data_IF_824811118472
#
_entry.id   IF_824811118472
#
_cell.length_a   1.000
_cell.length_b   1.000
_cell.length_c   1.000
_cell.angle_alpha   90.00
_cell.angle_beta   90.00
_cell.angle_gamma   90.00
#
_symmetry.space_group_name_H-M   'P 1'
#
loop_
_entity.id
_entity.type
_entity.pdbx_description
1 polymer ?
#
# COMPACT_ATOMS: atom_id res chain seq x y z
N UNK A 1 -25.97 50.56 -45.56
CA UNK A 1 -25.74 49.16 -44.71
C UNK A 1 -24.06 49.80 -43.71
N UNK A 2 -24.03 50.31 -43.14
CA UNK A 2 -22.60 50.79 -42.29
C UNK A 2 -21.66 49.60 -41.68
N UNK A 3 -20.68 49.54 -42.64
CA UNK A 3 -19.84 48.05 -41.72
C UNK A 3 -18.57 48.97 -40.71
N UNK A 4 -18.55 48.51 -39.84
CA UNK A 4 -17.48 49.27 -38.84
C UNK A 4 -16.28 48.57 -38.95
N UNK A 5 -15.46 49.42 -38.93
CA UNK A 5 -13.96 48.65 -39.26
C UNK A 5 -13.35 48.19 -37.64
N UNK A 6 -13.12 46.51 -37.55
CA UNK A 6 -12.35 46.15 -36.35
C UNK A 6 -11.10 46.59 -36.60
N UNK A 7 -10.99 46.32 -35.22
CA UNK A 7 -9.15 47.12 -34.97
C UNK A 7 -8.61 46.14 -34.81
N UNK A 8 -7.27 45.71 -35.76
CA UNK A 8 -6.39 45.29 -36.00
C UNK A 8 -5.21 45.88 -34.89
N UNK A 9 -5.26 44.68 -33.91
CA UNK A 9 -4.66 44.85 -32.35
C UNK A 9 -2.88 44.64 -32.83
N UNK A 10 -2.05 45.62 -32.68
CA UNK A 10 -0.66 45.72 -33.01
C UNK A 10 0.12 44.79 -31.61
N UNK A 11 0.33 43.66 -31.31
CA UNK A 11 1.08 43.03 -30.43
C UNK A 11 2.14 43.55 -30.48
N UNK A 12 2.72 44.50 -29.30
CA UNK A 12 4.00 45.06 -29.13
C UNK A 12 4.70 44.13 -28.91
N UNK A 13 6.08 43.85 -29.26
CA UNK A 13 7.21 42.73 -28.85
C UNK A 13 7.43 42.45 -27.17
N UNK A 14 7.35 43.76 -26.67
CA UNK A 14 7.33 43.53 -24.77
C UNK A 14 6.25 42.82 -24.67
N UNK A 15 5.43 42.36 -25.06
CA UNK A 15 3.91 41.94 -24.56
C UNK A 15 4.24 40.35 -24.75
N UNK A 16 4.82 40.07 -25.93
CA UNK A 16 5.35 38.90 -26.14
C UNK A 16 6.60 38.29 -24.85
N UNK A 17 7.30 39.36 -25.10
CA UNK A 17 8.89 38.50 -23.90
C UNK A 17 8.32 38.85 -22.43
N UNK A 18 7.09 39.36 -21.80
CA UNK A 18 6.46 38.88 -20.87
C UNK A 18 5.54 37.75 -20.50
N UNK A 19 4.42 37.48 -21.38
CA UNK A 19 4.00 36.21 -21.73
C UNK A 19 5.29 34.94 -21.60
N UNK A 20 5.80 35.35 -22.54
CA UNK A 20 6.94 34.10 -22.18
C UNK A 20 7.71 34.10 -20.97
N UNK A 21 7.89 35.07 -20.35
CA UNK A 21 8.51 35.07 -18.68
C UNK A 21 7.70 34.55 -18.00
N UNK A 22 6.40 34.77 -18.18
CA UNK A 22 5.13 33.86 -16.99
C UNK A 22 5.41 32.60 -17.25
N UNK A 23 4.98 32.33 -18.38
CA UNK A 23 5.49 30.55 -18.82
C UNK A 23 6.63 30.00 -18.29
N UNK A 24 7.44 30.41 -18.39
CA UNK A 24 8.98 29.94 -18.13
C UNK A 24 9.12 29.98 -16.08
N UNK A 25 8.30 30.58 -15.86
CA UNK A 25 8.37 31.08 -14.20
C UNK A 25 7.06 29.39 -13.67
N UNK A 26 5.98 29.46 -14.43
CA UNK A 26 4.81 28.90 -14.20
C UNK A 26 5.45 26.62 -14.30
N UNK A 27 6.11 26.83 -15.43
CA UNK A 27 6.64 25.74 -15.74
C UNK A 27 7.79 25.49 -14.78
N UNK A 28 8.53 26.06 -13.98
CA UNK A 28 9.51 26.04 -12.87
C UNK A 28 8.98 25.75 -11.50
N UNK A 29 8.18 26.58 -11.02
CA UNK A 29 7.31 26.43 -9.97
C UNK A 29 6.64 24.98 -9.92
N UNK A 30 5.83 24.47 -11.21
CA UNK A 30 5.18 23.33 -11.47
C UNK A 30 6.29 22.18 -11.43
N UNK A 31 7.91 22.17 -11.87
CA UNK A 31 8.49 21.71 -11.79
C UNK A 31 9.11 21.14 -10.66
N UNK A 32 9.19 22.93 -9.33
CA UNK A 32 9.71 22.42 -7.97
C UNK A 32 8.79 22.22 -7.85
N UNK A 33 7.65 21.83 -7.57
CA UNK A 33 6.27 21.39 -7.31
C UNK A 33 6.44 20.06 -7.44
N UNK A 34 6.50 19.67 -8.63
CA UNK A 34 6.28 18.36 -8.91
C UNK A 34 7.24 17.67 -8.10
N UNK A 35 8.92 18.37 -7.93
CA UNK A 35 9.89 17.04 -7.17
C UNK A 35 9.51 17.15 -5.54
N UNK A 36 9.07 18.54 -5.30
CA UNK A 36 9.05 19.09 -4.10
C UNK A 36 7.69 17.84 -3.27
N UNK A 37 6.47 17.67 -4.08
CA UNK A 37 5.38 16.93 -3.92
C UNK A 37 5.14 15.45 -4.55
N UNK A 38 5.73 15.45 -5.70
CA UNK A 38 5.60 13.84 -6.30
C UNK A 38 7.02 13.30 -6.41
N UNK A 39 7.68 13.36 -5.86
CA UNK A 39 8.80 12.45 -5.53
C UNK A 39 8.02 10.55 -5.34
N UNK A 40 8.09 10.32 -6.20
CA UNK A 40 8.04 8.45 -5.71
C UNK A 40 9.47 7.94 -6.54
N UNK A 41 10.57 7.43 -5.76
CA UNK A 41 11.70 6.39 -6.24
C UNK A 41 12.03 5.63 -5.41
N UNK A 42 11.63 5.54 -4.27
CA UNK A 42 12.74 5.28 -2.91
C UNK A 42 12.14 3.54 -2.31
N UNK A 43 10.98 3.47 -3.28
CA UNK A 43 10.23 2.10 -2.90
C UNK A 43 11.13 0.77 -2.85
N UNK A 44 11.95 1.43 -3.75
CA UNK A 44 12.35 0.25 -4.27
C UNK A 44 13.59 -0.72 -4.10
N UNK A 45 14.30 -0.37 -2.61
CA UNK A 45 15.86 -1.62 -2.21
C UNK A 45 15.40 -1.93 -1.15
N UNK A 46 14.56 -1.57 -0.29
CA UNK A 46 14.43 -2.68 1.32
C UNK A 46 13.48 -4.16 1.48
N UNK A 47 13.01 -4.38 0.73
CA UNK A 47 12.53 -5.48 0.64
C UNK A 47 12.99 -7.07 0.47
N UNK A 48 14.36 -6.53 -0.13
CA UNK A 48 15.49 -7.76 -0.33
C UNK A 48 16.65 -8.00 0.88
N UNK A 49 16.91 -7.17 1.46
CA UNK A 49 17.92 -6.98 2.46
C UNK A 49 17.63 -8.11 4.17
N UNK A 50 16.24 -7.89 4.40
CA UNK A 50 15.74 -8.86 5.65
C UNK A 50 15.83 -10.42 5.65
N UNK A 51 15.00 -10.45 4.17
CA UNK A 51 14.75 -11.79 4.11
C UNK A 51 15.84 -12.99 4.16
N UNK A 52 16.53 -12.45 4.27
CA UNK A 52 18.45 -13.23 3.92
C UNK A 52 19.04 -13.84 5.61
N UNK A 53 17.87 -12.60 6.71
CA UNK A 53 18.67 -13.56 7.96
C UNK A 53 17.66 -14.47 8.83
N UNK A 54 16.42 -14.62 8.43
CA UNK A 54 16.15 -15.59 8.91
C UNK A 54 16.04 -17.02 8.19
N UNK A 55 16.90 -17.23 7.11
CA UNK A 55 17.45 -18.27 6.62
C UNK A 55 18.77 -19.41 7.51
N UNK A 56 19.29 -18.72 8.42
CA UNK A 56 20.35 -19.30 9.24
C UNK A 56 20.60 -19.84 10.59
N UNK A 57 19.37 -20.37 10.72
CA UNK A 57 18.87 -20.85 12.18
C UNK A 57 18.28 -21.99 11.76
N UNK A 58 17.83 -22.70 10.48
CA UNK A 58 17.39 -24.18 10.87
C UNK A 58 17.97 -24.79 9.53
N UNK A 59 19.15 -25.61 9.84
CA UNK A 59 19.76 -26.04 8.59
C UNK A 59 20.48 -27.74 9.60
N UNK A 60 19.39 -28.58 10.21
CA UNK A 60 19.85 -29.66 10.10
C UNK A 60 18.14 -30.75 10.87
N UNK A 61 18.08 -31.16 9.53
CA UNK A 61 17.77 -32.82 9.42
C UNK A 61 16.70 -33.14 8.24
N UNK A 62 17.39 -34.07 7.24
CA UNK A 62 17.09 -34.50 5.99
C UNK A 62 15.92 -35.71 6.46
N UNK A 63 14.68 -36.05 6.74
CA UNK A 63 14.45 -37.42 6.73
C UNK A 63 13.49 -37.71 6.25
N UNK A 64 13.11 -37.92 4.89
CA UNK A 64 11.98 -39.12 3.88
C UNK A 64 10.87 -39.15 3.94
N UNK A 65 10.59 -39.82 2.83
CA UNK A 65 9.19 -39.89 2.83
C UNK A 65 7.80 -39.32 3.15
N UNK A 66 7.26 -39.04 1.75
CA UNK A 66 6.07 -39.57 1.13
C UNK A 66 4.54 -38.86 2.01
N UNK A 67 3.63 -38.82 0.79
CA UNK A 67 2.52 -38.28 1.04
C UNK A 67 2.04 -36.81 0.78
N UNK A 68 1.65 -36.36 -0.56
CA UNK A 68 0.60 -35.18 -0.04
C UNK A 68 1.07 -34.79 -1.99
N UNK A 69 0.79 -35.99 -3.06
CA UNK A 69 -0.01 -35.19 -3.89
C UNK A 69 -1.11 -35.22 -4.03
N UNK A 70 -1.67 -34.00 -3.49
CA UNK A 70 -3.40 -33.60 -3.88
C UNK A 70 -3.23 -32.26 -4.40
N UNK A 71 -2.67 -31.50 -4.62
CA UNK A 71 -2.59 -29.99 -4.85
C UNK A 71 -2.52 -29.84 -6.69
N UNK A 72 -3.85 -29.96 -7.56
CA UNK A 72 -3.87 -30.11 -8.64
C UNK A 72 -5.03 -29.30 -9.10
N UNK A 73 -4.38 -27.62 -8.56
CA UNK A 73 -5.12 -26.97 -9.20
C UNK A 73 -5.08 -25.99 -10.31
N UNK A 74 -5.59 -27.30 -11.15
CA UNK A 74 -6.01 -27.05 -12.56
C UNK A 74 -6.83 -25.81 -13.30
N UNK A 75 -6.67 -24.97 -13.44
CA UNK A 75 -7.59 -23.40 -14.11
C UNK A 75 -6.79 -23.50 -15.29
N UNK A 76 -7.33 -24.03 -16.22
CA UNK A 76 -6.75 -23.33 -17.94
C UNK A 76 -7.86 -22.42 -18.14
N UNK A 77 -7.66 -21.29 -17.96
CA UNK A 77 -8.04 -20.30 -18.96
C UNK A 77 -7.08 -20.28 -19.89
N UNK A 78 -7.88 -20.39 -20.96
CA UNK A 78 -7.79 -20.03 -22.40
C UNK A 78 -7.74 -18.78 -22.20
N UNK A 79 -6.82 -17.64 -22.89
CA UNK A 79 -7.19 -16.32 -22.97
C UNK A 79 -5.64 -16.28 -24.04
N UNK A 80 -6.38 -15.61 -25.65
CA UNK A 80 -5.74 -15.78 -26.77
C UNK A 80 -4.51 -14.59 -26.80
N UNK A 81 -3.78 -14.82 -27.39
CA UNK A 81 -3.01 -13.78 -28.19
C UNK A 81 -3.37 -12.78 -28.66
N UNK A 82 -3.27 -11.44 -27.77
CA UNK A 82 -3.60 -10.05 -28.77
C UNK A 82 -2.95 -8.94 -27.98
N UNK A 83 -1.99 -8.12 -27.83
CA UNK A 83 -1.50 -6.86 -27.59
C UNK A 83 -0.70 -6.70 -26.49
N UNK A 84 0.64 -7.20 -26.61
CA UNK A 84 1.03 -7.16 -24.86
C UNK A 84 1.57 -5.53 -24.63
N UNK A 85 0.52 -4.96 -24.15
CA UNK A 85 0.91 -3.93 -23.06
C UNK A 85 1.07 -3.98 -21.50
N UNK A 86 1.93 -3.93 -21.45
CA UNK A 86 2.87 -4.15 -20.73
C UNK A 86 2.81 -3.73 -19.48
N UNK A 87 1.20 -4.24 -18.49
CA UNK A 87 0.61 -3.83 -17.38
C UNK A 87 1.75 -3.84 -16.55
N UNK A 88 1.89 -2.31 -16.09
CA UNK A 88 2.73 -2.12 -14.86
C UNK A 88 2.30 -2.59 -13.93
N UNK A 89 2.92 -3.38 -13.69
CA UNK A 89 2.72 -4.40 -12.40
C UNK A 89 3.42 -3.57 -10.76
N UNK A 90 2.54 -3.79 -10.43
CA UNK A 90 2.88 -2.96 -8.72
C UNK A 90 4.18 -4.14 -8.02
N UNK A 91 5.41 -3.32 -7.04
CA UNK A 91 6.54 -4.43 -6.89
C UNK A 91 5.74 -5.01 -5.62
N UNK A 92 4.81 -4.11 -5.26
CA UNK A 92 3.91 -5.27 -3.79
C UNK A 92 3.44 -6.61 -4.58
N UNK A 93 2.99 -6.69 -6.18
CA UNK A 93 2.14 -7.65 -6.75
C UNK A 93 3.36 -8.57 -7.43
N UNK A 94 4.05 -7.89 -7.48
CA UNK A 94 5.63 -8.80 -8.10
C UNK A 94 6.21 -9.83 -7.07
N UNK A 95 6.49 -8.91 -5.65
CA UNK A 95 6.64 -9.26 -4.28
C UNK A 95 5.87 -10.77 -4.18
N UNK A 96 4.40 -10.70 -3.79
CA UNK A 96 3.53 -11.61 -3.57
C UNK A 96 3.35 -12.65 -4.30
N UNK A 97 3.72 -12.71 -5.76
CA UNK A 97 4.19 -14.13 -7.00
C UNK A 97 5.54 -14.96 -6.44
N UNK A 98 6.39 -14.20 -5.19
CA UNK A 98 7.23 -15.20 -4.98
C UNK A 98 7.49 -15.59 -3.25
N UNK A 99 5.65 -15.39 -3.21
CA UNK A 99 5.60 -15.53 -1.43
C UNK A 99 4.28 -17.00 -1.77
N UNK A 100 5.04 -18.05 -1.95
CA UNK A 100 4.02 -19.14 -2.28
C UNK A 100 3.42 -19.41 -0.77
N UNK A 101 4.01 -19.32 0.27
CA UNK A 101 3.26 -19.51 1.14
C UNK A 101 2.36 -18.83 2.34
N UNK A 102 2.04 -17.67 1.05
CA UNK A 102 1.37 -16.79 2.21
C UNK A 102 0.26 -16.64 0.93
N UNK A 103 -0.98 -16.14 1.69
CA UNK A 103 -2.28 -15.46 1.02
C UNK A 103 -2.37 -13.77 0.99
N UNK A 104 -2.56 -13.59 -0.40
CA UNK A 104 -3.06 -11.94 0.06
C UNK A 104 -4.08 -11.38 0.27
N UNK A 105 -4.33 -10.87 1.37
CA UNK A 105 -5.94 -10.81 1.61
C UNK A 105 -6.31 -8.76 1.96
N UNK A 106 -4.98 -8.15 1.87
CA UNK A 106 -5.17 -6.73 1.54
C UNK A 106 -4.16 -5.82 1.13
N UNK A 107 -4.16 -4.52 0.34
CA UNK A 107 -3.36 -3.65 0.13
C UNK A 107 -3.51 -2.45 1.08
N UNK A 108 -2.44 -1.55 1.19
CA UNK A 108 -2.30 -0.47 2.21
C UNK A 108 -1.66 0.65 0.96
N UNK A 109 -2.22 1.74 1.27
CA UNK A 109 -1.75 2.88 -0.11
C UNK A 109 -1.51 4.04 1.19
N UNK A 110 -0.35 4.99 -0.16
CA UNK A 110 -0.05 6.27 0.92
C UNK A 110 -1.46 6.93 0.85
N UNK A 111 -2.19 7.38 0.80
CA UNK A 111 -3.72 7.87 0.78
C UNK A 111 -4.95 7.39 0.25
N UNK A 112 -5.82 7.78 0.55
CA UNK A 112 -7.44 7.20 0.18
C UNK A 112 -7.85 7.07 -1.17
N UNK A 113 -7.33 8.17 -1.91
CA UNK A 113 -7.54 8.86 -3.35
C UNK A 113 -7.63 7.48 -4.30
N UNK A 114 -8.73 7.25 -4.92
CA UNK A 114 -8.49 6.14 -5.77
C UNK A 114 -7.76 6.65 -6.74
N UNK A 115 -7.83 7.57 -7.34
CA UNK A 115 -7.01 8.22 -8.46
C UNK A 115 -5.66 8.33 -8.76
N UNK A 116 -4.88 8.28 -7.69
CA UNK A 116 -3.79 9.01 -7.37
C UNK A 116 -2.78 7.82 -6.50
N UNK A 117 -3.32 7.35 -5.82
CA UNK A 117 -3.10 6.40 -4.66
C UNK A 117 -1.60 5.60 -5.13
N UNK A 118 -0.59 5.14 -4.37
CA UNK A 118 0.29 4.10 -4.86
C UNK A 118 0.06 3.26 -3.58
N UNK A 119 0.45 1.70 -3.79
CA UNK A 119 0.40 0.51 -3.05
C UNK A 119 1.82 0.81 -2.67
N UNK A 120 2.09 0.64 -1.31
CA UNK A 120 2.82 0.97 -0.65
C UNK A 120 3.50 0.03 0.50
N UNK A 121 2.19 -0.98 0.21
CA UNK A 121 2.46 -2.24 1.56
C UNK A 121 1.18 -3.42 0.81
N UNK A 122 1.41 -4.19 1.80
CA UNK A 122 0.59 -5.93 1.58
C UNK A 122 0.17 -6.15 2.84
N UNK A 123 -0.83 -6.82 3.14
CA UNK A 123 -1.64 -7.30 4.08
C UNK A 123 -1.78 -8.98 3.78
N UNK A 124 -1.62 -9.88 4.41
CA UNK A 124 -1.06 -11.39 3.64
C UNK A 124 -1.52 -12.08 5.45
N UNK A 125 -2.33 -13.54 4.61
CA UNK A 125 -2.16 -14.32 5.61
C UNK A 125 -1.12 -15.44 5.49
N UNK A 126 -0.33 -15.65 6.74
CA UNK A 126 0.83 -16.09 6.60
C UNK A 126 0.54 -17.92 8.04
N UNK A 127 0.76 -19.10 7.49
CA UNK A 127 1.29 -19.70 8.64
C UNK A 127 1.83 -19.44 10.05
N UNK A 128 1.50 -20.33 10.85
CA UNK A 128 2.16 -19.51 12.33
C UNK A 128 3.48 -20.86 12.07
N UNK A 129 4.63 -19.93 12.06
CA UNK A 129 5.95 -20.67 11.80
C UNK A 129 6.35 -21.48 13.34
N UNK A 130 5.46 -21.44 14.14
CA UNK A 130 6.18 -22.08 15.49
C UNK A 130 5.47 -23.68 15.37
N UNK A 131 5.28 -24.27 13.98
CA UNK A 131 4.12 -25.79 13.86
C UNK A 131 2.68 -25.62 14.81
N UNK A 132 2.51 -24.68 15.16
CA UNK A 132 0.70 -24.16 15.60
C UNK A 132 0.26 -24.37 14.49
N UNK A 133 -1.30 -25.12 14.63
CA UNK A 133 -2.25 -25.06 13.45
C UNK A 133 -2.84 -23.52 13.66
N UNK A 134 -3.01 -23.07 12.65
CA UNK A 134 -3.88 -21.90 11.97
C UNK A 134 -2.52 -20.68 11.21
N UNK A 135 -3.40 -19.91 11.28
CA UNK A 135 -2.47 -18.25 10.51
C UNK A 135 -2.86 -17.36 11.14
N UNK A 136 -2.12 -16.28 10.78
CA UNK A 136 -1.63 -15.20 11.67
C UNK A 136 -2.16 -14.14 10.69
N UNK A 137 -2.20 -13.09 10.73
CA UNK A 137 -2.43 -11.44 9.39
C UNK A 137 -0.98 -11.37 9.88
N UNK A 138 -0.45 -10.97 8.59
CA UNK A 138 0.86 -9.62 8.95
C UNK A 138 0.33 -8.60 7.64
N UNK A 139 1.09 -7.70 8.66
CA UNK A 139 1.03 -6.39 7.30
C UNK A 139 2.47 -6.50 6.64
N UNK A 140 2.73 -5.61 5.63
CA UNK A 140 4.10 -5.61 5.21
C UNK A 140 4.02 -3.72 4.50
N UNK A 141 4.69 -2.98 5.39
CA UNK A 141 4.89 -1.81 4.50
C UNK A 141 5.70 -1.08 4.27
N UNK A 142 6.43 -0.15 2.94
CA UNK A 142 7.37 0.48 3.52
C UNK A 142 7.35 2.01 2.96
N UNK A 143 7.09 2.92 4.03
CA UNK A 143 6.22 4.20 3.51
C UNK A 143 7.99 5.40 4.36
N UNK A 144 8.32 6.15 3.40
CA UNK A 144 8.74 7.72 3.89
C UNK A 144 7.52 8.81 3.97
N UNK A 145 7.40 9.19 5.07
CA UNK A 145 6.91 10.46 5.33
C UNK A 145 7.61 11.75 5.18
N UNK A 146 7.25 12.61 4.56
CA UNK A 146 7.74 13.99 4.16
C UNK A 146 8.08 14.83 5.34
N UNK A 147 7.28 15.20 6.36
CA UNK A 147 7.31 15.90 7.81
C UNK A 147 7.23 14.95 8.76
N UNK A 148 7.40 15.44 9.90
CA UNK A 148 7.80 14.42 11.07
C UNK A 148 5.95 14.11 11.19
N UNK A 149 5.87 13.13 12.24
CA UNK A 149 4.38 12.90 12.62
C UNK A 149 4.43 13.04 13.94
N UNK A 150 3.93 13.58 14.90
CA UNK A 150 3.84 13.58 16.18
C UNK A 150 3.09 12.84 17.12
N UNK A 151 1.87 12.90 16.26
CA UNK A 151 0.60 12.10 16.45
C UNK A 151 -0.34 11.58 15.88
N UNK A 152 -0.83 10.24 15.49
CA UNK A 152 -0.91 9.96 14.53
C UNK A 152 -2.66 9.03 15.25
N UNK A 153 -4.00 9.15 14.38
CA UNK A 153 -5.49 8.16 14.51
C UNK A 153 -5.18 7.21 13.43
N UNK A 154 -6.13 6.54 13.87
CA UNK A 154 -6.80 4.91 13.09
C UNK A 154 -7.90 5.43 13.48
N UNK A 155 -8.77 5.11 11.98
CA UNK A 155 -10.37 5.41 11.62
C UNK A 155 -10.58 3.27 11.25
N UNK A 156 -11.35 2.84 12.14
CA UNK A 156 -11.26 1.38 11.07
C UNK A 156 -12.70 0.99 11.15
N UNK A 157 -13.15 0.74 9.67
CA UNK A 157 -14.26 -0.14 9.58
C UNK A 157 -14.06 -1.70 9.57
N UNK A 158 -14.99 -2.55 9.97
CA UNK A 158 -15.21 -4.02 9.65
C UNK A 158 -16.55 -4.36 9.76
N UNK A 159 -16.72 -4.82 8.53
CA UNK A 159 -17.91 -5.13 7.62
C UNK A 159 -17.53 -6.72 7.41
N UNK A 160 -18.70 -7.35 8.16
CA UNK A 160 -19.48 -8.78 8.17
C UNK A 160 -20.59 -8.94 7.16
N UNK A 161 -20.02 -9.91 5.91
CA UNK A 161 -21.23 -9.82 5.04
C UNK A 161 -21.91 -8.44 4.74
N UNK A 162 -21.04 -7.33 4.11
CA UNK A 162 -21.38 -6.17 3.99
C UNK A 162 -22.40 -5.34 4.99
N UNK A 163 -22.73 -6.01 5.78
CA UNK A 163 -22.80 -4.88 7.24
C UNK A 163 -21.37 -4.42 8.34
N UNK A 164 -21.99 -3.45 8.46
CA UNK A 164 -21.04 -3.29 9.36
C UNK A 164 -21.07 -3.36 11.05
N UNK A 165 -20.28 -4.95 10.98
CA UNK A 165 -19.85 -5.40 12.49
C UNK A 165 -19.11 -4.44 13.26
N UNK A 166 -18.11 -3.48 13.18
CA UNK A 166 -17.43 -2.68 14.22
C UNK A 166 -16.78 -1.05 13.10
N UNK A 167 -16.92 -0.39 14.12
CA UNK A 167 -16.41 1.13 13.56
C UNK A 167 -15.40 1.48 14.69
N UNK A 168 -14.60 1.42 14.80
CA UNK A 168 -12.95 2.25 16.13
C UNK A 168 -12.10 3.11 15.54
N UNK A 169 -12.30 3.85 16.78
CA UNK A 169 -11.46 5.13 16.45
C UNK A 169 -10.37 4.82 17.75
N UNK A 170 -8.94 4.61 17.19
CA UNK A 170 -7.92 4.53 17.65
C UNK A 170 -7.16 5.19 17.99
N UNK A 171 -5.85 5.39 18.65
CA UNK A 171 -4.03 6.64 18.73
C UNK A 171 -3.69 5.08 17.99
N UNK A 172 -2.90 5.69 16.95
CA UNK A 172 -1.92 4.75 16.34
C UNK A 172 -0.98 4.33 17.04
N UNK A 173 -0.29 5.87 17.62
CA UNK A 173 1.02 5.46 18.38
C UNK A 173 0.93 4.59 19.75
N UNK A 174 -0.38 5.01 20.09
CA UNK A 174 -0.41 4.11 21.37
C UNK A 174 -0.92 2.76 21.25
N UNK A 175 -1.09 2.46 20.23
CA UNK A 175 -1.27 0.83 19.24
C UNK A 175 -0.21 0.44 19.16
N UNK A 176 1.03 1.35 18.48
CA UNK A 176 1.82 0.96 18.50
C UNK A 176 2.70 0.39 19.56
N UNK A 177 2.68 0.88 20.35
CA UNK A 177 3.57 0.78 21.68
C UNK A 177 3.30 -1.21 22.20
N UNK A 178 2.24 -1.33 22.21
CA UNK A 178 1.79 -2.17 22.67
C UNK A 178 1.61 -3.94 21.05
N UNK A 179 1.66 -3.59 20.21
CA UNK A 179 2.29 -4.24 19.18
C UNK A 179 3.56 -4.69 19.30
N UNK A 180 4.68 -4.26 20.06
CA UNK A 180 5.73 -4.47 19.47
C UNK A 180 6.34 -3.98 18.15
N UNK A 181 6.07 -2.79 17.40
CA UNK A 181 5.97 -2.94 16.20
C UNK A 181 7.69 -1.39 16.54
N UNK A 182 8.52 -1.59 15.29
CA UNK A 182 9.82 -0.66 15.32
C UNK A 182 9.24 0.84 15.24
N UNK A 183 7.78 0.66 15.19
CA UNK A 183 7.60 2.37 14.79
C UNK A 183 7.34 3.06 15.97
N UNK A 184 7.75 4.55 16.35
CA UNK A 184 7.21 4.72 18.16
C UNK A 184 6.99 6.43 17.15
N UNK A 185 5.93 7.37 17.95
CA UNK A 185 5.80 8.21 17.83
C UNK A 185 6.92 9.30 18.19
N UNK A 186 7.09 10.15 17.88
CA UNK A 186 7.23 10.83 17.05
C UNK A 186 7.87 10.34 15.74
N UNK A 187 7.49 9.94 14.49
CA UNK A 187 7.84 9.48 12.92
C UNK A 187 8.94 10.79 12.72
N UNK A 188 9.67 10.66 12.97
CA UNK A 188 10.73 11.70 11.87
C UNK A 188 10.23 11.59 10.17
N UNK A 189 10.87 13.28 9.82
CA UNK A 189 10.89 13.59 8.28
C UNK A 189 11.62 12.81 7.53
N UNK A 190 11.82 11.78 6.52
CA UNK A 190 12.90 11.36 5.83
C UNK A 190 12.93 10.11 6.17
N UNK A 191 12.36 9.92 7.63
CA UNK A 191 12.65 8.15 7.96
C UNK A 191 11.93 7.30 7.56
N UNK A 192 12.34 6.49 6.58
CA UNK A 192 12.06 5.32 5.45
C UNK A 192 11.61 4.03 7.31
N UNK A 193 10.70 3.51 6.90
CA UNK A 193 9.45 2.88 7.58
C UNK A 193 9.29 1.58 6.97
N UNK A 194 10.04 0.53 7.47
CA UNK A 194 9.95 -0.68 6.82
C UNK A 194 8.92 -1.67 8.48
N UNK A 195 7.69 -1.71 8.11
CA UNK A 195 7.01 -2.58 9.10
C UNK A 195 6.60 -4.10 9.05
N UNK A 196 7.18 -5.01 9.66
CA UNK A 196 6.02 -6.33 9.61
C UNK A 196 5.51 -6.24 11.22
N UNK A 197 3.98 -5.82 10.93
CA UNK A 197 3.41 -6.23 11.58
C UNK A 197 2.72 -7.31 11.92
N UNK A 198 2.45 -8.09 13.47
CA UNK A 198 1.74 -9.27 13.42
C UNK A 198 0.40 -9.09 14.34
N UNK A 199 -0.74 -9.25 13.21
CA UNK A 199 -1.90 -9.11 14.07
C UNK A 199 -2.60 -10.36 15.18
N UNK A 200 -2.51 -10.25 16.51
CA UNK A 200 -3.09 -11.59 17.14
C UNK A 200 -4.81 -11.85 16.70
N UNK A 201 -5.09 -12.91 15.94
CA UNK A 201 -6.16 -13.03 15.60
C UNK A 201 -7.09 -13.81 16.60
N UNK A 202 -8.56 -13.75 17.07
CA UNK A 202 -9.25 -14.56 18.03
C UNK A 202 -9.30 -15.84 17.45
N UNK A 203 -9.37 -16.66 18.80
CA UNK A 203 -9.53 -18.12 18.79
C UNK A 203 -10.47 -18.28 17.78
N UNK A 204 -11.66 -17.36 17.56
CA UNK A 204 -12.78 -17.88 16.69
C UNK A 204 -12.92 -16.97 15.98
N UNK A 205 -12.89 -17.46 14.20
CA UNK A 205 -13.48 -15.99 13.73
C UNK A 205 -14.77 -17.06 12.87
N UNK A 206 -15.85 -15.99 13.10
CA UNK A 206 -16.92 -17.25 12.37
C UNK A 206 -16.88 -17.04 10.81
N UNK A 207 -17.47 -18.14 9.84
CA UNK A 207 -16.95 -18.23 8.32
C UNK A 207 -18.10 -17.14 8.06
N UNK A 208 -18.13 -16.21 7.18
CA UNK A 208 -18.39 -15.48 5.90
C UNK A 208 -17.10 -15.00 5.32
N UNK A 209 -17.56 -13.60 4.42
CA UNK A 209 -17.16 -12.27 3.93
C UNK A 209 -16.50 -11.55 5.18
N UNK A 210 -15.58 -10.88 5.29
CA UNK A 210 -14.91 -9.68 5.73
C UNK A 210 -14.41 -8.54 4.87
N UNK A 211 -14.86 -7.09 5.09
CA UNK A 211 -14.06 -6.45 4.69
C UNK A 211 -13.85 -5.41 5.48
N UNK A 212 -12.37 -4.88 5.46
CA UNK A 212 -11.71 -3.94 6.26
C UNK A 212 -11.12 -2.87 6.01
N UNK A 213 -11.65 -1.40 6.23
CA UNK A 213 -11.00 -0.65 5.99
C UNK A 213 -10.55 0.23 7.09
N UNK A 214 -9.73 0.79 6.71
CA UNK A 214 -8.96 1.73 7.80
C UNK A 214 -8.40 2.95 7.24
N UNK A 215 -8.36 4.20 7.57
CA UNK A 215 -7.31 5.23 7.74
C UNK A 215 -6.70 5.77 8.45
N UNK A 216 -5.80 6.17 8.28
CA UNK A 216 -4.85 6.72 9.28
C UNK A 216 -4.92 8.32 9.12
N UNK A 217 -4.85 9.05 10.33
CA UNK A 217 -4.79 10.63 9.89
C UNK A 217 -3.47 10.58 11.02
N UNK A 218 -2.98 11.87 10.66
CA UNK A 218 -2.15 12.60 11.52
C UNK A 218 -2.29 13.25 12.50
N UNK A 219 -1.53 14.14 13.15
CA UNK A 219 -2.07 15.28 13.90
C UNK A 219 -2.60 16.22 13.50
N UNK A 220 -2.73 16.57 12.45
CA UNK A 220 -3.40 17.94 11.39
C UNK A 220 -4.82 17.12 11.11
N UNK A 221 -4.91 16.17 11.36
CA UNK A 221 -6.11 15.18 10.43
C UNK A 221 -5.80 14.87 9.13
N UNK A 222 -5.16 15.15 8.43
CA UNK A 222 -4.81 15.03 7.00
C UNK A 222 -4.81 13.35 6.99
N UNK A 223 -5.10 12.83 6.08
CA UNK A 223 -5.17 11.26 5.38
C UNK A 223 -3.33 11.28 5.28
N UNK A 224 -2.66 10.28 6.10
CA UNK A 224 -1.24 10.01 5.50
C UNK A 224 -1.35 8.32 5.30
N UNK A 225 -2.20 7.37 4.88
CA UNK A 225 -2.36 5.85 4.42
C UNK A 225 -4.04 5.50 4.96
N UNK A 226 -4.26 3.98 3.58
CA UNK A 226 -5.03 3.58 4.15
C UNK A 226 -4.92 2.07 3.66
N UNK A 227 -5.85 1.43 4.15
CA UNK A 227 -5.75 -0.27 4.07
C UNK A 227 -7.03 -1.09 3.93
N UNK A 228 -7.00 -1.23 2.70
CA UNK A 228 -8.20 -2.46 2.45
C UNK A 228 -8.07 -3.82 1.98
N UNK A 229 -8.76 -4.24 3.26
CA UNK A 229 -8.99 -5.97 3.17
C UNK A 229 -9.97 -6.63 3.03
N UNK A 230 -10.03 -7.37 1.93
CA UNK A 230 -11.08 -8.46 1.56
C UNK A 230 -10.65 -9.61 1.95
N UNK A 231 -11.57 -10.31 3.11
CA UNK A 231 -11.36 -11.97 2.59
C UNK A 231 -12.68 -12.74 2.97
N UNK A 232 -12.48 -13.72 2.72
CA UNK A 232 -13.19 -14.88 3.20
C UNK A 232 -12.63 -16.00 3.85
N UNK A 233 -13.94 -16.65 4.81
CA UNK A 233 -13.63 -17.52 5.70
C UNK A 233 -14.81 -18.81 5.80
N UNK A 234 -14.26 -20.17 5.52
CA UNK A 234 -15.14 -21.35 5.87
C UNK A 234 -15.68 -21.86 4.50
N UNK A 235 -15.36 -21.06 3.30
CA UNK A 235 -15.71 -21.86 2.18
C UNK A 235 -14.81 -22.47 1.52
N UNK A 236 -15.17 -23.99 1.60
CA UNK A 236 -14.61 -24.81 0.48
C UNK A 236 -14.10 -24.35 -0.77
N UNK A 237 -13.17 -24.00 -1.23
CA UNK A 237 -13.08 -23.67 -2.99
C UNK A 237 -12.65 -24.92 -3.45
#
# INVERSE_FOLDING_TARGET
MKGTPTPTGCFTKRKLAIVGIAVAVLVLVGYVLRERYFYRADVLIAIQTNVQHARKVVGNKIGNKGILGFLNFGGKNNVGETDDKKIKTNVWDEWMIKQTAMTSIGDIYDHCDNTTRTKIGKVVLQPKPDGKEGVQIKSYLNQTYKYEITSSSVKMEVFYNDELFMSKNKDMCEEAKLLDTPYSCPIKAGYKLVIEDVAKLPSYIPKGKYRIFSIVYDQDKKEIGCTFIDFKTGENV
#
